data_IF_309121931548
#
_entry.id   IF_309121931548
#
_cell.length_a   1.000
_cell.length_b   1.000
_cell.length_c   1.000
_cell.angle_alpha   90.00
_cell.angle_beta   90.00
_cell.angle_gamma   90.00
#
_symmetry.space_group_name_H-M   'P 1'
#
loop_
_entity.id
_entity.type
_entity.pdbx_description
1 polymer ?
#
# COMPACT_ATOMS: atom_id res chain seq x y z
N UNK A 1 13.29 9.73 25.53
CA UNK A 1 12.39 8.90 26.11
C UNK A 1 12.46 7.19 26.13
N UNK A 2 12.58 7.51 27.37
CA UNK A 2 13.05 5.74 27.50
C UNK A 2 11.43 4.78 27.21
N UNK A 3 11.76 3.65 26.38
CA UNK A 3 10.77 2.98 26.03
C UNK A 3 10.64 2.16 27.11
N UNK A 4 10.75 1.94 28.40
CA UNK A 4 9.81 1.49 29.20
C UNK A 4 8.61 1.99 30.00
N UNK A 5 9.31 3.26 29.60
CA UNK A 5 8.19 4.41 30.37
C UNK A 5 6.95 4.49 29.30
N UNK A 6 6.96 4.47 28.92
CA UNK A 6 6.25 4.93 27.53
C UNK A 6 5.57 3.54 27.51
N UNK A 7 6.12 2.19 27.47
CA UNK A 7 5.26 1.18 27.35
C UNK A 7 4.36 1.33 29.00
N UNK A 8 4.73 1.89 30.30
CA UNK A 8 4.06 1.64 31.18
C UNK A 8 3.05 2.56 31.14
N UNK A 9 2.91 3.84 30.47
CA UNK A 9 1.55 4.79 30.47
C UNK A 9 1.22 4.06 29.49
N UNK A 10 1.72 3.54 28.18
CA UNK A 10 0.36 3.13 27.36
C UNK A 10 -0.11 1.88 27.64
N UNK A 11 0.04 1.30 29.05
CA UNK A 11 -0.90 -0.16 29.39
C UNK A 11 -1.99 0.25 30.45
N UNK A 12 -1.97 2.00 30.57
CA UNK A 12 -2.65 2.26 31.53
C UNK A 12 -4.10 2.97 31.19
N UNK A 13 -3.78 4.22 29.63
CA UNK A 13 -4.35 4.26 28.31
C UNK A 13 -4.29 3.42 27.11
N UNK A 14 -4.74 2.14 26.48
CA UNK A 14 -4.08 1.78 25.36
C UNK A 14 -4.76 2.45 24.08
N UNK A 15 -3.62 2.64 23.43
CA UNK A 15 -3.02 3.67 22.19
C UNK A 15 -4.62 3.14 21.02
N UNK A 16 -5.34 4.04 20.30
CA UNK A 16 -5.66 3.46 19.16
C UNK A 16 -5.10 3.51 18.14
N UNK A 17 -5.69 2.80 17.37
CA UNK A 17 -4.99 2.45 15.68
C UNK A 17 -3.96 3.43 15.74
N UNK A 18 -4.42 4.99 15.77
CA UNK A 18 -3.56 5.82 15.23
C UNK A 18 -2.83 6.76 16.35
N UNK A 19 -3.78 6.60 17.12
CA UNK A 19 -2.95 7.80 18.11
C UNK A 19 -2.03 8.08 18.41
N UNK A 20 -0.85 7.32 18.24
CA UNK A 20 0.33 7.52 18.64
C UNK A 20 1.03 7.87 17.82
N UNK A 21 0.51 8.01 16.42
CA UNK A 21 1.80 8.02 15.56
C UNK A 21 1.91 9.98 15.15
N UNK A 22 1.44 10.35 15.60
CA UNK A 22 2.34 12.02 15.37
C UNK A 22 2.99 12.30 16.55
N UNK A 23 3.72 11.08 18.07
CA UNK A 23 4.50 11.04 18.95
C UNK A 23 5.61 10.05 18.09
N UNK A 24 5.64 9.98 17.03
CA UNK A 24 6.87 8.67 16.27
C UNK A 24 7.78 9.90 15.76
N UNK A 25 9.04 9.10 16.31
CA UNK A 25 10.37 10.16 16.00
C UNK A 25 10.32 10.38 13.97
N UNK A 26 10.75 11.39 13.72
CA UNK A 26 10.92 11.63 12.02
C UNK A 26 12.21 10.63 11.44
N UNK A 27 12.14 10.49 10.49
CA UNK A 27 13.59 9.62 9.74
C UNK A 27 14.39 10.49 10.17
N UNK A 28 15.41 10.30 10.57
CA UNK A 28 17.08 10.91 10.54
C UNK A 28 17.37 11.07 9.39
N UNK A 29 18.57 11.77 8.99
CA UNK A 29 19.28 12.05 7.73
C UNK A 29 20.66 11.52 8.29
N UNK A 30 20.55 10.49 7.52
CA UNK A 30 22.25 9.61 7.91
C UNK A 30 23.12 10.69 7.65
N UNK A 31 24.70 10.32 8.48
CA UNK A 31 26.03 11.15 7.94
C UNK A 31 26.26 10.92 6.67
N UNK A 32 26.53 12.01 6.27
CA UNK A 32 26.84 11.67 4.67
C UNK A 32 27.95 10.81 4.76
N UNK A 33 29.18 11.09 5.14
CA UNK A 33 30.82 10.43 5.01
C UNK A 33 30.32 9.00 4.98
N UNK A 34 29.71 8.82 6.56
CA UNK A 34 29.77 7.54 6.70
C UNK A 34 28.54 6.66 5.19
N UNK A 35 27.65 7.41 4.97
CA UNK A 35 26.61 7.16 3.91
C UNK A 35 27.70 6.64 2.52
N UNK A 36 28.31 7.55 2.24
CA UNK A 36 29.16 7.02 1.00
C UNK A 36 30.17 6.26 1.44
N UNK A 37 31.00 5.61 2.69
CA UNK A 37 31.77 4.86 3.20
C UNK A 37 30.83 3.09 3.14
N UNK A 38 29.69 3.43 3.41
CA UNK A 38 28.70 2.41 3.63
C UNK A 38 28.75 2.18 2.11
N UNK A 39 28.28 2.90 1.14
CA UNK A 39 28.08 2.43 -0.30
C UNK A 39 29.16 1.87 -1.19
N UNK A 40 30.18 2.52 -1.17
CA UNK A 40 31.89 1.84 -1.20
C UNK A 40 31.71 0.67 -0.98
N UNK A 41 31.60 0.38 0.38
CA UNK A 41 31.69 -0.94 0.96
C UNK A 41 30.74 -1.86 0.20
N UNK A 42 29.39 -1.27 0.33
CA UNK A 42 28.54 -2.21 -0.27
C UNK A 42 29.00 -3.61 -2.00
N UNK A 43 29.42 -2.26 -2.74
CA UNK A 43 30.02 -2.72 -4.23
C UNK A 43 31.38 -2.76 -4.26
N UNK A 44 32.28 -3.18 -3.08
CA UNK A 44 33.62 -3.35 -3.25
C UNK A 44 34.12 -4.77 -3.85
N UNK A 45 33.02 -5.81 -3.61
CA UNK A 45 33.25 -6.86 -4.08
C UNK A 45 32.22 -7.02 -5.07
N UNK A 46 31.29 -6.15 -5.93
CA UNK A 46 30.60 -6.31 -6.64
C UNK A 46 31.28 -6.18 -8.14
N UNK A 47 32.19 -5.07 -7.75
CA UNK A 47 32.57 -4.16 -9.08
C UNK A 47 34.10 -4.75 -9.09
N UNK A 48 34.43 -4.52 -10.47
CA UNK A 48 36.16 -5.04 -11.02
C UNK A 48 36.71 -3.96 -10.27
N UNK A 49 38.02 -4.38 -10.26
CA UNK A 49 39.09 -3.29 -9.39
C UNK A 49 38.91 -1.80 -9.86
N UNK A 50 39.39 -1.69 -11.12
CA UNK A 50 39.41 -0.33 -12.00
C UNK A 50 37.72 0.20 -12.33
N UNK A 51 36.88 -0.81 -12.21
CA UNK A 51 35.82 -0.06 -11.94
C UNK A 51 35.04 0.60 -10.60
N UNK A 52 35.48 -0.26 -9.39
CA UNK A 52 35.75 0.53 -8.10
C UNK A 52 36.57 1.42 -7.88
N UNK A 53 37.72 1.74 -8.49
CA UNK A 53 38.75 2.74 -8.18
C UNK A 53 38.23 4.10 -8.75
N UNK A 54 37.33 3.87 -9.94
CA UNK A 54 36.93 4.85 -10.61
C UNK A 54 35.39 5.67 -9.95
N UNK A 55 34.98 4.46 -9.17
CA UNK A 55 33.49 4.68 -8.44
C UNK A 55 33.95 5.61 -7.14
N UNK A 56 35.34 4.98 -6.81
CA UNK A 56 35.65 5.67 -5.30
C UNK A 56 35.99 7.01 -5.18
N UNK A 57 36.80 7.18 -6.57
CA UNK A 57 37.01 8.68 -7.03
C UNK A 57 35.68 9.46 -7.27
N UNK A 58 34.97 8.75 -7.80
CA UNK A 58 33.96 10.00 -8.17
C UNK A 58 33.03 10.18 -6.39
N UNK A 59 32.50 9.01 -5.79
CA UNK A 59 31.99 9.07 -4.15
C UNK A 59 33.03 10.29 -3.70
N UNK A 60 34.22 10.27 -3.53
CA UNK A 60 35.06 10.78 -2.88
C UNK A 60 35.18 12.56 -3.67
N UNK A 61 34.87 12.81 -4.80
CA UNK A 61 34.10 13.93 -5.33
C UNK A 61 33.39 14.65 -4.88
N UNK A 62 32.15 13.73 -5.23
CA UNK A 62 30.97 14.09 -4.46
C UNK A 62 30.52 14.91 -3.07
N UNK A 63 31.81 13.98 -1.99
CA UNK A 63 31.26 14.54 -0.77
C UNK A 63 32.43 15.51 -0.52
N UNK A 64 33.69 16.09 -1.72
CA UNK A 64 33.93 17.38 -1.71
C UNK A 64 33.19 18.71 -2.19
N UNK A 65 32.47 18.07 -3.13
CA UNK A 65 31.69 19.15 -4.06
C UNK A 65 30.28 19.57 -3.38
N UNK A 66 28.87 19.03 -4.26
CA UNK A 66 27.69 18.81 -3.86
C UNK A 66 27.19 18.31 -2.60
N UNK A 67 27.45 16.75 -2.47
CA UNK A 67 27.37 15.85 -1.62
C UNK A 67 27.19 16.95 0.28
N UNK A 68 27.93 18.15 0.60
CA UNK A 68 27.65 18.61 1.37
C UNK A 68 26.60 19.47 1.39
N UNK A 69 25.95 20.03 0.08
CA UNK A 69 25.09 21.60 -0.31
C UNK A 69 23.59 20.32 -0.37
N UNK A 70 23.98 18.74 -0.62
CA UNK A 70 22.53 18.39 -1.05
C UNK A 70 22.52 17.97 0.68
N UNK A 71 23.12 17.45 1.35
CA UNK A 71 22.98 16.87 2.46
C UNK A 71 22.01 17.79 3.52
N UNK A 72 22.57 19.31 3.54
CA UNK A 72 21.78 20.21 4.00
C UNK A 72 20.50 20.50 3.77
N UNK A 73 20.31 20.46 2.26
CA UNK A 73 18.97 20.38 1.81
C UNK A 73 18.05 19.49 2.61
N UNK A 74 18.49 17.91 2.83
CA UNK A 74 17.82 16.68 3.29
C UNK A 74 17.51 17.04 5.02
N UNK A 75 18.81 17.66 5.64
CA UNK A 75 18.12 18.16 6.72
C UNK A 75 17.22 19.36 7.04
N UNK A 76 17.67 20.06 6.57
CA UNK A 76 16.00 21.44 5.93
C UNK A 76 14.97 20.65 6.32
N UNK A 77 14.81 19.68 4.68
CA UNK A 77 13.44 18.86 4.48
C UNK A 77 12.90 18.29 5.85
N UNK A 78 14.40 17.50 6.39
CA UNK A 78 13.83 16.29 7.79
C UNK A 78 13.41 17.46 8.87
N UNK A 79 13.53 18.85 8.51
CA UNK A 79 13.10 19.12 10.13
C UNK A 79 11.77 19.78 9.51
N UNK A 80 11.49 19.79 8.16
CA UNK A 80 9.67 20.60 8.35
C UNK A 80 9.24 19.41 7.85
N UNK A 81 9.02 18.63 7.65
CA UNK A 81 8.29 17.50 7.34
C UNK A 81 8.41 16.19 8.39
N UNK A 82 6.96 15.39 8.75
CA UNK A 82 7.04 14.31 9.78
C UNK A 82 7.84 12.98 8.67
N UNK A 83 7.89 13.09 7.70
CA UNK A 83 8.72 11.95 7.16
C UNK A 83 9.78 12.45 5.57
N UNK A 84 10.68 13.32 5.25
CA UNK A 84 11.14 13.64 4.28
C UNK A 84 11.35 12.70 2.90
N UNK A 85 11.24 11.22 3.42
CA UNK A 85 11.70 10.25 2.08
C UNK A 85 10.36 10.08 1.74
N UNK A 86 9.19 9.66 2.57
CA UNK A 86 7.92 9.13 1.60
C UNK A 86 7.44 9.79 0.41
N UNK A 87 7.46 11.25 0.35
CA UNK A 87 6.81 11.55 -0.52
C UNK A 87 7.99 11.09 -2.04
N UNK A 88 9.16 11.05 -1.83
CA UNK A 88 10.17 10.80 -2.83
C UNK A 88 10.23 9.49 -3.45
N UNK A 89 9.91 8.78 -1.97
CA UNK A 89 9.72 7.64 -2.30
C UNK A 89 8.68 6.88 -3.00
N UNK A 90 7.37 7.34 -2.81
CA UNK A 90 5.89 7.42 -3.51
C UNK A 90 6.43 7.78 -4.84
N UNK A 91 6.88 8.78 -5.21
CA UNK A 91 6.82 9.59 -6.16
C UNK A 91 8.02 8.52 -7.05
N UNK A 92 9.33 8.51 -7.20
CA UNK A 92 10.31 8.18 -7.82
C UNK A 92 10.04 6.72 -7.53
N UNK A 93 10.20 6.10 -6.63
CA UNK A 93 9.94 4.28 -7.17
C UNK A 93 8.82 3.94 -7.55
N UNK A 94 7.84 4.80 -7.37
CA UNK A 94 6.57 4.09 -7.91
C UNK A 94 5.58 5.00 -9.00
N UNK A 95 5.45 5.73 -8.53
CA UNK A 95 4.39 6.78 -9.31
C UNK A 95 5.04 7.43 -10.83
N UNK A 96 5.87 7.70 -10.42
CA UNK A 96 6.98 8.32 -11.35
C UNK A 96 7.61 6.86 -13.02
N UNK A 97 7.75 5.45 -12.47
CA UNK A 97 7.80 4.36 -13.44
C UNK A 97 6.50 4.19 -14.67
N UNK A 98 7.07 4.28 -15.88
CA UNK A 98 6.14 4.36 -16.71
C UNK A 98 6.05 2.74 -17.29
N UNK A 99 6.89 1.64 -16.75
CA UNK A 99 6.80 0.13 -16.51
C UNK A 99 5.23 -0.35 -16.31
N UNK A 100 4.25 -1.31 -16.79
CA UNK A 100 3.58 -1.82 -16.54
C UNK A 100 3.36 -2.56 -14.95
N UNK A 101 2.07 -2.43 -14.60
CA UNK A 101 2.21 -2.21 -13.14
C UNK A 101 2.37 -3.46 -12.74
N UNK A 102 1.21 -4.45 -13.38
CA UNK A 102 1.00 -5.93 -12.70
C UNK A 102 2.52 -6.61 -12.73
N UNK A 103 3.26 -7.02 -13.43
CA UNK A 103 4.50 -7.53 -13.43
C UNK A 103 5.91 -6.96 -12.34
N UNK A 104 5.91 -5.42 -12.84
CA UNK A 104 6.67 -5.13 -12.02
C UNK A 104 6.64 -4.52 -11.10
N UNK A 105 5.51 -4.24 -10.21
CA UNK A 105 5.61 -3.44 -9.15
C UNK A 105 3.95 -3.90 -8.03
N UNK A 106 2.99 -4.61 -8.78
CA UNK A 106 1.86 -5.50 -8.11
C UNK A 106 2.47 -6.76 -7.00
N UNK A 107 2.33 -6.88 -6.06
CA UNK A 107 2.23 -7.83 -5.33
C UNK A 107 0.85 -9.03 -5.14
N UNK A 108 0.39 -10.16 -5.23
CA UNK A 108 -0.32 -10.77 -4.86
C UNK A 108 -0.11 -12.14 -3.56
N UNK A 109 -1.15 -12.07 -2.74
CA UNK A 109 -1.13 -12.90 -1.93
C UNK A 109 -2.38 -13.71 -2.33
N UNK A 110 -2.21 -14.99 -2.51
CA UNK A 110 -3.48 -15.96 -3.03
C UNK A 110 -3.62 -16.97 -1.59
N UNK A 111 -5.06 -17.49 -1.39
CA UNK A 111 -5.30 -18.42 -0.45
C UNK A 111 -4.67 -19.78 -1.26
N UNK A 112 -4.64 -21.19 -0.48
CA UNK A 112 -4.07 -22.24 -0.81
C UNK A 112 -5.25 -23.35 -1.22
N UNK A 113 -6.64 -22.37 -1.25
CA UNK A 113 -7.73 -23.52 -1.70
C UNK A 113 -8.18 -23.10 -3.20
N UNK A 114 -8.11 -23.98 -3.88
CA UNK A 114 -8.99 -24.26 -4.93
C UNK A 114 -10.61 -25.06 -4.67
N UNK A 115 -11.30 -24.43 -5.22
CA UNK A 115 -12.76 -24.38 -5.12
C UNK A 115 -12.99 -24.92 -6.31
N UNK A 116 -13.55 -25.63 -7.10
CA UNK A 116 -14.13 -26.42 -8.54
C UNK A 116 -15.10 -25.48 -8.94
N UNK A 117 -14.86 -24.69 -10.21
CA UNK A 117 -15.69 -24.21 -10.49
C UNK A 117 -17.74 -24.68 -10.71
N UNK A 118 -17.77 -25.69 -10.09
CA UNK A 118 -19.54 -26.65 -10.42
C UNK A 118 -19.69 -26.28 -8.89
N UNK A 119 -18.98 -26.18 -7.67
CA UNK A 119 -19.44 -25.71 -6.46
C UNK A 119 -19.56 -24.29 -6.61
N UNK A 120 -21.06 -23.97 -6.95
CA UNK A 120 -21.24 -22.64 -6.92
C UNK A 120 -21.69 -21.91 -5.24
N UNK A 121 -21.96 -22.75 -4.93
CA UNK A 121 -22.75 -22.19 -3.63
C UNK A 121 -21.60 -22.20 -2.77
N UNK A 122 -20.37 -23.09 -2.80
CA UNK A 122 -19.31 -22.67 -1.82
C UNK A 122 -18.64 -21.74 -2.41
N UNK A 123 -18.51 -21.19 -3.70
CA UNK A 123 -17.77 -20.02 -4.48
C UNK A 123 -18.47 -18.70 -3.35
N UNK A 124 -20.04 -18.89 -3.59
CA UNK A 124 -20.78 -17.51 -3.62
C UNK A 124 -20.39 -17.53 -2.02
N UNK A 125 -20.43 -18.69 -0.80
CA UNK A 125 -19.97 -18.46 0.61
C UNK A 125 -18.68 -17.79 0.88
N UNK A 126 -17.79 -18.33 -0.37
CA UNK A 126 -16.19 -17.63 -0.18
C UNK A 126 -16.39 -16.17 -0.30
N UNK A 127 -16.57 -16.12 -1.67
CA UNK A 127 -16.96 -14.57 -1.83
C UNK A 127 -17.33 -13.50 -0.92
N UNK A 128 -18.61 -14.06 -0.37
CA UNK A 128 -19.42 -13.51 0.73
C UNK A 128 -18.81 -13.37 2.26
N UNK A 129 -17.63 -14.10 2.24
CA UNK A 129 -17.10 -14.54 3.88
C UNK A 129 -16.03 -13.08 3.66
N UNK A 130 -15.42 -13.46 2.30
CA UNK A 130 -14.10 -12.35 2.24
C UNK A 130 -14.64 -11.15 2.06
N UNK A 131 -15.90 -10.75 1.42
CA UNK A 131 -16.44 -9.47 1.23
C UNK A 131 -16.79 -8.98 2.70
N UNK A 132 -17.64 -9.69 3.37
CA UNK A 132 -17.95 -9.51 5.04
C UNK A 132 -17.04 -9.26 5.42
N UNK A 133 -15.82 -9.91 5.82
CA UNK A 133 -14.37 -9.51 6.73
C UNK A 133 -13.83 -8.80 6.47
N UNK A 134 -13.39 -8.48 5.14
CA UNK A 134 -12.85 -6.87 4.59
C UNK A 134 -13.38 -5.68 4.76
N UNK A 135 -14.76 -5.57 4.60
CA UNK A 135 -15.99 -5.03 5.05
C UNK A 135 -16.09 -4.48 6.63
N UNK A 136 -15.81 -5.64 7.47
CA UNK A 136 -15.80 -5.07 8.78
C UNK A 136 -13.91 -4.68 9.22
N UNK A 137 -13.44 -4.89 8.27
CA UNK A 137 -12.10 -4.80 8.65
C UNK A 137 -12.03 -2.97 8.18
N UNK A 138 -12.52 -2.90 7.16
CA UNK A 138 -12.21 -1.12 6.86
C UNK A 138 -13.17 -0.24 7.90
N UNK A 139 -14.29 -0.75 8.71
CA UNK A 139 -15.26 -0.12 9.57
C UNK A 139 -14.11 -0.01 10.94
N UNK A 140 -13.41 -1.19 11.37
CA UNK A 140 -12.58 -1.18 12.37
C UNK A 140 -11.48 -0.40 11.88
N UNK A 141 -10.93 -0.59 11.41
CA UNK A 141 -9.58 0.70 11.02
C UNK A 141 -10.31 2.13 10.92
N UNK A 142 -11.83 2.28 10.30
CA UNK A 142 -12.11 4.11 10.43
C UNK A 142 -12.57 4.56 11.96
N UNK A 143 -12.80 3.37 12.83
CA UNK A 143 -13.61 4.04 14.10
C UNK A 143 -12.16 3.55 14.65
N UNK A 144 -10.82 3.10 14.26
CA UNK A 144 -9.88 2.82 14.82
C UNK A 144 -9.58 1.66 15.83
N UNK A 145 -10.34 0.53 15.84
CA UNK A 145 -10.78 -0.40 16.86
C UNK A 145 -9.52 -1.54 16.44
N UNK A 146 -8.97 -1.72 15.47
CA UNK A 146 -8.10 -2.32 15.70
C UNK A 146 -6.88 -1.78 16.27
N UNK A 147 -6.20 -3.04 17.18
CA UNK A 147 -4.84 -3.35 17.80
C UNK A 147 -3.58 -2.50 17.18
N UNK A 148 -2.97 -1.09 18.14
CA UNK A 148 -1.97 -0.99 17.45
C UNK A 148 -0.48 -1.65 17.00
N UNK A 149 0.03 -1.49 15.82
CA UNK A 149 1.28 -2.58 16.24
C UNK A 149 2.41 -2.12 16.78
N UNK A 150 3.03 -2.85 17.62
CA UNK A 150 4.04 -2.52 18.66
C UNK A 150 3.68 -1.42 19.87
N UNK A 151 2.35 -1.75 20.07
CA UNK A 151 1.75 -0.86 21.03
C UNK A 151 1.40 0.76 20.83
N UNK A 152 1.60 0.73 19.59
CA UNK A 152 1.46 2.29 18.99
C UNK A 152 2.55 2.82 18.89
N UNK A 153 4.04 2.27 19.37
CA UNK A 153 5.36 2.19 18.69
C UNK A 153 5.59 2.40 17.24
N UNK A 154 4.87 1.37 16.31
CA UNK A 154 4.95 1.82 14.87
C UNK A 154 4.09 2.66 14.30
N UNK A 155 4.39 3.25 13.04
CA UNK A 155 3.18 3.87 12.25
C UNK A 155 1.98 2.91 11.44
N UNK A 156 0.87 3.96 11.42
CA UNK A 156 0.25 2.82 11.25
C UNK A 156 -0.77 3.78 10.23
N UNK A 157 -0.08 4.97 9.70
CA UNK A 157 -0.43 5.55 8.08
C UNK A 157 -0.98 4.42 6.88
N UNK A 158 0.22 3.44 6.78
CA UNK A 158 -0.42 2.27 5.68
C UNK A 158 -1.75 1.87 5.68
N UNK A 159 -2.91 1.81 7.09
CA UNK A 159 -4.20 1.48 7.00
C UNK A 159 -4.74 2.30 6.46
N UNK A 160 -4.68 3.72 6.23
CA UNK A 160 -5.17 4.67 5.31
C UNK A 160 -5.23 4.45 4.35
N UNK A 161 -4.36 3.11 3.42
CA UNK A 161 -4.35 3.22 2.05
C UNK A 161 -4.58 1.69 1.43
N UNK A 162 -5.41 0.98 2.52
CA UNK A 162 -5.81 -0.03 2.49
C UNK A 162 -7.02 -0.43 1.47
N UNK A 163 -8.46 0.43 1.62
CA UNK A 163 -9.33 -0.19 1.64
C UNK A 163 -10.35 1.66 0.71
N UNK A 164 -10.73 1.39 -0.41
CA UNK A 164 -11.00 2.44 -1.37
C UNK A 164 -10.09 3.42 -1.71
N UNK A 165 -9.44 3.10 -1.92
CA UNK A 165 -8.33 3.59 -3.22
C UNK A 165 -7.45 3.43 -4.44
N UNK A 166 -7.68 3.97 -5.64
CA UNK A 166 -7.40 3.24 -6.87
C UNK A 166 -5.80 4.40 -7.50
N UNK A 167 -4.57 3.45 -7.69
CA UNK A 167 -3.97 4.25 -8.41
C UNK A 167 -4.23 5.14 -10.09
N UNK A 168 -4.57 6.42 -10.12
CA UNK A 168 -5.01 6.51 -11.74
C UNK A 168 -3.40 7.13 -12.52
N UNK A 169 -3.59 6.43 -13.38
CA UNK A 169 -2.56 6.77 -14.48
C UNK A 169 -2.60 8.33 -14.98
N UNK A 170 -2.00 9.26 -14.56
CA UNK A 170 -1.15 10.15 -15.27
C UNK A 170 -0.16 10.41 -16.42
N UNK A 171 -0.01 11.34 -16.78
CA UNK A 171 0.65 11.43 -18.43
C UNK A 171 2.25 11.21 -18.05
N UNK A 172 2.99 11.92 -16.91
CA UNK A 172 3.90 11.62 -16.74
C UNK A 172 4.42 10.57 -15.04
N UNK A 173 3.67 10.99 -14.22
CA UNK A 173 2.94 10.77 -13.04
C UNK A 173 1.87 10.27 -12.60
N UNK A 174 1.84 9.09 -12.20
CA UNK A 174 0.33 8.72 -11.15
C UNK A 174 0.29 9.04 -9.90
N UNK A 175 -1.37 9.01 -9.21
CA UNK A 175 -1.63 10.09 -8.28
C UNK A 175 -2.60 8.48 -7.18
N UNK A 176 -2.76 8.75 -6.15
CA UNK A 176 -3.70 8.03 -5.68
C UNK A 176 -5.03 8.63 -5.75
N UNK A 177 -6.17 8.16 -6.09
CA UNK A 177 -7.34 8.55 -5.88
C UNK A 177 -7.63 8.02 -4.53
N UNK A 178 -8.85 9.03 -3.56
CA UNK A 178 -8.85 8.40 -2.35
C UNK A 178 -10.96 8.32 -2.19
N UNK A 179 -11.12 7.50 -2.09
CA UNK A 179 -12.98 7.31 -1.88
C UNK A 179 -13.42 7.60 -1.00
N UNK A 180 -12.64 7.42 0.31
CA UNK A 180 -12.99 7.51 1.67
C UNK A 180 -13.96 5.98 2.29
N UNK A 181 -14.46 6.09 2.56
CA UNK A 181 -15.72 4.94 3.68
C UNK A 181 -16.39 4.21 2.58
N UNK A 182 -16.31 3.52 1.59
CA UNK A 182 -16.90 2.51 0.55
C UNK A 182 -17.88 1.80 1.46
N UNK A 183 -19.59 1.94 0.70
CA UNK A 183 -20.70 1.05 0.95
C UNK A 183 -20.84 -0.18 -0.23
N UNK A 184 -20.03 -0.30 -0.97
CA UNK A 184 -20.13 -1.61 -2.02
C UNK A 184 -18.36 -2.11 -2.11
N UNK A 185 -18.32 -3.07 -3.21
CA UNK A 185 -17.44 -3.30 -3.81
C UNK A 185 -17.65 -3.68 -4.88
N UNK A 186 -16.57 -4.19 -6.00
CA UNK A 186 -16.73 -4.22 -7.07
C UNK A 186 -16.43 -5.52 -7.58
N UNK A 187 -17.20 -6.51 -8.33
CA UNK A 187 -17.14 -7.64 -8.34
C UNK A 187 -17.01 -7.57 -9.97
N UNK A 188 -15.75 -8.17 -10.45
CA UNK A 188 -15.86 -8.61 -11.55
C UNK A 188 -15.87 -10.18 -12.27
N UNK A 189 -16.94 -10.59 -12.97
CA UNK A 189 -17.42 -11.92 -13.38
C UNK A 189 -17.30 -11.73 -15.01
N UNK A 190 -16.18 -12.68 -16.06
CA UNK A 190 -16.43 -12.43 -17.11
C UNK A 190 -16.05 -11.61 -17.89
N UNK A 191 -15.09 -10.50 -17.29
CA UNK A 191 -14.96 -8.99 -17.92
C UNK A 191 -16.40 -7.88 -17.26
N UNK A 192 -17.37 -8.64 -17.02
CA UNK A 192 -18.62 -7.74 -16.16
C UNK A 192 -18.14 -6.87 -15.13
N UNK A 193 -18.39 -6.09 -14.96
CA UNK A 193 -18.30 -5.28 -13.80
C UNK A 193 -19.61 -5.13 -12.99
N UNK A 194 -19.41 -5.34 -11.77
CA UNK A 194 -20.71 -5.52 -10.95
C UNK A 194 -20.52 -4.68 -9.50
N UNK A 195 -21.93 -3.53 -9.31
CA UNK A 195 -21.70 -3.02 -7.87
C UNK A 195 -22.13 -3.58 -6.58
N UNK A 196 -21.46 -4.41 -5.96
CA UNK A 196 -22.11 -5.46 -5.18
C UNK A 196 -22.02 -4.49 -3.39
N UNK A 197 -23.09 -3.96 -2.90
CA UNK A 197 -23.93 -3.38 -2.24
C UNK A 197 -22.99 -4.03 -0.62
N UNK A 198 -23.01 -3.02 0.44
CA UNK A 198 -22.42 -3.80 1.33
C UNK A 198 -23.24 -3.54 2.38
N UNK A 199 -24.29 -2.96 2.33
CA UNK A 199 -25.54 -2.41 3.34
C UNK A 199 -26.58 -2.01 2.66
N UNK A 200 -28.04 -2.51 3.41
CA UNK A 200 -29.16 -1.71 2.88
C UNK A 200 -29.09 -0.15 3.05
N UNK A 201 -30.12 0.49 2.11
CA UNK A 201 -30.77 1.74 2.06
C UNK A 201 -30.52 2.34 3.54
N UNK A 202 -30.71 1.69 4.75
CA UNK A 202 -30.51 1.81 5.82
C UNK A 202 -29.41 1.63 6.94
N UNK A 203 -27.98 1.87 5.94
CA UNK A 203 -27.21 1.32 6.17
C UNK A 203 -26.78 -0.18 7.37
N UNK A 204 -27.70 -1.14 7.17
CA UNK A 204 -27.57 -2.13 8.06
C UNK A 204 -26.60 -3.22 6.94
N UNK A 205 -25.45 -3.55 7.41
CA UNK A 205 -24.67 -4.27 6.58
C UNK A 205 -25.41 -5.66 6.71
N UNK A 206 -24.96 -6.02 5.55
CA UNK A 206 -25.36 -7.34 4.85
C UNK A 206 -24.88 -8.30 5.81
N UNK A 207 -25.29 -9.50 6.37
CA UNK A 207 -25.08 -10.81 6.47
C UNK A 207 -24.48 -11.70 5.51
N UNK A 208 -23.48 -12.48 6.12
CA UNK A 208 -23.11 -13.21 5.01
C UNK A 208 -23.47 -14.05 3.88
N UNK A 209 -24.90 -14.31 4.75
CA UNK A 209 -26.17 -15.57 3.70
C UNK A 209 -26.58 -14.41 2.87
N UNK A 210 -26.91 -12.88 3.30
CA UNK A 210 -27.45 -12.31 1.95
C UNK A 210 -26.22 -11.92 1.01
N UNK A 211 -25.21 -11.69 1.57
CA UNK A 211 -24.28 -11.61 0.67
C UNK A 211 -23.43 -12.97 0.01
N UNK A 212 -24.17 -13.54 0.24
CA UNK A 212 -23.81 -15.48 -0.08
C UNK A 212 -25.14 -15.54 -1.46
N UNK A 213 -26.10 -15.00 -1.33
CA UNK A 213 -27.73 -14.89 -2.39
C UNK A 213 -27.08 -13.95 -3.38
N UNK A 214 -26.44 -12.87 -3.02
CA UNK A 214 -26.01 -11.81 -4.12
C UNK A 214 -25.36 -12.74 -5.22
N UNK A 215 -23.88 -13.32 -4.39
CA UNK A 215 -22.49 -13.94 -5.59
C UNK A 215 -23.46 -15.22 -5.78
N UNK A 216 -24.39 -15.82 -5.37
CA UNK A 216 -24.76 -17.21 -5.99
C UNK A 216 -25.87 -16.73 -7.25
N UNK A 217 -26.34 -15.14 -7.35
CA UNK A 217 -27.40 -14.58 -8.20
C UNK A 217 -25.95 -14.40 -9.43
N UNK A 218 -25.16 -13.53 -8.99
CA UNK A 218 -24.04 -13.12 -9.79
C UNK A 218 -23.41 -14.44 -10.81
N UNK A 219 -22.90 -15.85 -10.01
CA UNK A 219 -22.71 -16.68 -10.74
C UNK A 219 -23.79 -17.20 -11.45
N UNK A 220 -24.82 -17.36 -11.56
CA UNK A 220 -25.88 -17.66 -12.42
C UNK A 220 -25.96 -16.68 -13.49
N UNK A 221 -26.03 -15.53 -13.39
CA UNK A 221 -26.14 -14.03 -14.71
C UNK A 221 -25.14 -15.45 -16.06
N UNK A 222 -25.35 -14.97 -17.00
CA UNK A 222 -24.68 -15.34 -18.21
C UNK A 222 -24.18 -14.07 -19.02
N UNK A 223 -24.48 -12.91 -18.24
CA UNK A 223 -24.19 -11.76 -18.79
C UNK A 223 -22.56 -12.17 -19.15
N UNK A 224 -22.37 -11.57 -20.82
CA UNK A 224 -20.66 -11.44 -21.27
C UNK A 224 -20.98 -10.07 -22.32
N UNK A 225 -20.17 -9.73 -21.99
CA UNK A 225 -19.62 -8.55 -22.83
C UNK A 225 -18.82 -9.11 -23.76
N UNK A 226 -19.18 -8.51 -25.01
CA UNK A 226 -18.58 -8.79 -26.46
C UNK A 226 -17.41 -8.10 -26.90
N UNK A 227 -16.09 -8.33 -27.69
CA UNK A 227 -15.46 -7.22 -28.05
C UNK A 227 -14.67 -6.74 -26.84
N UNK A 228 -14.25 -5.41 -27.51
CA UNK A 228 -12.93 -4.89 -26.99
C UNK A 228 -13.87 -4.47 -25.25
N UNK A 229 -15.18 -3.98 -25.15
CA UNK A 229 -15.75 -3.86 -24.10
C UNK A 229 -14.96 -4.78 -22.69
N UNK A 230 -15.10 -5.94 -22.86
CA UNK A 230 -14.96 -6.88 -21.82
C UNK A 230 -13.74 -7.11 -21.29
N UNK A 231 -12.54 -6.39 -22.38
CA UNK A 231 -11.28 -6.02 -22.16
C UNK A 231 -10.53 -4.53 -21.34
N UNK A 232 -11.81 -4.43 -20.96
CA UNK A 232 -11.41 -2.59 -20.32
C UNK A 232 -10.01 -2.97 -18.80
N UNK A 233 -10.52 -3.91 -18.21
CA UNK A 233 -9.24 -4.82 -17.31
C UNK A 233 -8.32 -4.56 -17.66
N UNK A 234 -7.80 -5.22 -18.66
CA UNK A 234 -7.10 -5.27 -19.17
C UNK A 234 -5.67 -4.19 -19.90
N UNK A 235 -6.30 -2.95 -19.78
CA UNK A 235 -6.13 -1.38 -19.74
C UNK A 235 -5.31 -0.73 -18.77
N UNK A 236 -5.48 -1.85 -17.43
CA UNK A 236 -4.87 -1.48 -16.43
C UNK A 236 -3.31 -2.55 -16.35
N UNK A 237 -3.11 -3.26 -17.18
CA UNK A 237 -1.85 -3.91 -17.27
C UNK A 237 -1.11 -3.54 -18.30
N UNK A 238 -1.27 -2.20 -18.87
CA UNK A 238 -0.45 -1.29 -19.78
C UNK A 238 0.56 -0.43 -19.14
N UNK A 239 1.75 0.15 -19.89
CA UNK A 239 2.23 0.66 -19.81
C UNK A 239 1.80 1.98 -19.31
N UNK A 240 2.08 2.99 -17.93
CA UNK A 240 1.70 3.89 -17.82
C UNK A 240 2.53 5.32 -18.31
#
# INVERSE_FOLDING_TARGET
MNVQICRKLLSISPPLLKSCDRLLPSPSVPNLEETVDKYLKSLKNILRRDEYELLEEQARSFLRNEGKRLQKYAWIMSMMSDNYITPFWEKYAYHYSREPLLINSSVAHTDLMEVPENRRATRAYMAARVTYFESMSQLAIDRQDISPLGSGLLCARHYDRLYSICRVPGEEVDHFEYYGLSKHVVAILNGCFYKVMLCDEKNRIYSIDQLAKIYAELLSRNDNVQGPSSMVAALTTDRR
#
